data_IF_504451456341
#
_entry.id   IF_504451456341
#
_cell.length_a   1.000
_cell.length_b   1.000
_cell.length_c   1.000
_cell.angle_alpha   90.00
_cell.angle_beta   90.00
_cell.angle_gamma   90.00
#
_symmetry.space_group_name_H-M   'P 1'
#
loop_
_entity.id
_entity.type
_entity.pdbx_description
1 polymer ?
#
# COMPACT_ATOMS: atom_id res chain seq x y z
N UNK A 1 -28.34 -11.40 7.78
CA UNK A 1 -27.36 -11.14 7.69
C UNK A 1 -26.91 -10.15 6.57
N UNK A 2 -26.97 -8.63 6.55
CA UNK A 2 -26.44 -7.53 5.32
C UNK A 2 -24.93 -8.11 5.19
N UNK A 3 -24.54 -8.46 4.34
CA UNK A 3 -23.39 -8.59 3.40
C UNK A 3 -22.80 -7.44 3.72
N UNK A 4 -21.85 -7.39 4.17
CA UNK A 4 -21.43 -6.07 4.28
C UNK A 4 -20.12 -6.21 3.29
N UNK A 5 -20.57 -5.50 1.74
CA UNK A 5 -20.03 -5.80 0.80
C UNK A 5 -19.38 -4.09 0.13
N UNK A 6 -18.20 -4.30 -0.38
CA UNK A 6 -17.62 -2.57 -0.20
C UNK A 6 -18.03 -2.76 -1.99
N UNK A 7 -17.67 -3.26 -2.78
CA UNK A 7 -17.10 -3.19 -4.05
C UNK A 7 -18.49 -3.66 -4.38
N UNK A 8 -19.44 -4.46 -4.19
CA UNK A 8 -21.20 -4.73 -4.42
C UNK A 8 -21.90 -4.00 -3.71
N UNK A 9 -21.64 -3.30 -3.24
CA UNK A 9 -22.47 -2.23 -2.44
C UNK A 9 -23.50 -1.36 -3.62
N UNK A 10 -24.39 -1.78 -3.45
CA UNK A 10 -25.59 -0.55 -4.29
C UNK A 10 -26.47 0.25 -3.28
N UNK A 11 -26.54 0.32 -2.45
CA UNK A 11 -26.82 0.67 -1.25
C UNK A 11 -27.02 0.48 0.07
N UNK A 12 -26.89 1.94 0.97
CA UNK A 12 -26.60 1.29 2.68
C UNK A 12 -28.03 1.42 3.28
N UNK A 13 -27.82 -0.19 3.91
CA UNK A 13 -28.96 -0.05 4.84
C UNK A 13 -29.76 1.00 5.97
N UNK A 14 -30.83 0.80 5.91
CA UNK A 14 -31.33 2.15 7.30
C UNK A 14 -30.12 1.81 8.58
N UNK A 15 -29.49 0.84 8.57
CA UNK A 15 -28.89 0.63 10.15
C UNK A 15 -27.20 1.43 9.68
N UNK A 16 -26.90 1.23 8.80
CA UNK A 16 -25.83 1.71 8.22
C UNK A 16 -26.08 2.82 8.09
N UNK A 17 -26.82 3.84 7.60
CA UNK A 17 -26.81 5.35 7.77
C UNK A 17 -26.89 5.41 9.09
N UNK A 18 -27.76 4.76 9.97
CA UNK A 18 -28.20 5.76 11.09
C UNK A 18 -26.51 5.12 11.84
N UNK A 19 -25.82 4.14 11.67
CA UNK A 19 -24.48 4.34 12.54
C UNK A 19 -23.44 5.25 11.90
N UNK A 20 -23.45 5.33 10.57
CA UNK A 20 -22.68 6.50 10.14
C UNK A 20 -22.69 7.68 9.91
N UNK A 21 -24.17 8.34 10.12
CA UNK A 21 -24.39 9.76 10.44
C UNK A 21 -23.67 10.15 11.98
N UNK A 22 -23.24 11.15 11.90
CA UNK A 22 -23.14 11.55 13.24
C UNK A 22 -24.01 12.52 14.17
N UNK A 23 -24.43 11.43 15.32
CA UNK A 23 -25.47 12.26 16.46
C UNK A 23 -25.44 13.67 16.54
N UNK A 24 -25.13 14.66 16.81
CA UNK A 24 -25.52 16.01 16.42
C UNK A 24 -26.03 16.25 15.31
N UNK A 25 -25.79 15.82 13.98
CA UNK A 25 -26.50 15.97 12.92
C UNK A 25 -27.75 15.10 12.60
N UNK A 26 -27.49 13.79 13.20
CA UNK A 26 -28.56 13.35 13.00
C UNK A 26 -30.10 13.40 14.11
N UNK A 27 -29.54 13.91 15.41
CA UNK A 27 -30.36 14.45 16.19
C UNK A 27 -30.88 16.10 15.43
N UNK A 28 -30.50 17.03 14.88
CA UNK A 28 -30.87 18.15 14.38
C UNK A 28 -31.76 18.23 13.33
N UNK A 29 -31.72 17.18 12.35
CA UNK A 29 -33.09 16.50 11.62
C UNK A 29 -34.30 15.94 12.11
N UNK A 30 -33.83 14.57 13.40
CA UNK A 30 -34.91 14.04 13.61
C UNK A 30 -35.32 14.33 14.93
N UNK A 31 -34.90 15.74 15.76
CA UNK A 31 -35.29 15.57 17.14
C UNK A 31 -36.70 15.59 17.34
N UNK A 32 -37.65 15.89 16.19
CA UNK A 32 -39.49 15.91 16.41
C UNK A 32 -39.65 14.82 16.77
N UNK A 33 -38.97 13.89 16.16
CA UNK A 33 -39.82 12.41 16.42
C UNK A 33 -38.97 11.79 17.83
N UNK A 34 -38.55 12.70 18.29
CA UNK A 34 -37.61 12.13 19.59
C UNK A 34 -38.52 11.29 20.87
N UNK A 35 -38.59 10.16 20.96
CA UNK A 35 -39.53 9.18 22.31
C UNK A 35 -38.68 8.77 23.27
N UNK A 36 -39.64 8.26 23.96
CA UNK A 36 -39.01 7.54 25.05
C UNK A 36 -39.28 5.75 24.77
N UNK A 37 -38.87 5.04 24.79
CA UNK A 37 -38.97 3.78 25.13
C UNK A 37 -39.68 3.68 26.43
N UNK A 38 -39.51 4.30 27.72
CA UNK A 38 -40.38 4.23 28.79
C UNK A 38 -41.50 4.83 28.93
N UNK A 39 -42.63 4.61 29.40
CA UNK A 39 -43.76 4.85 29.10
C UNK A 39 -43.90 6.25 30.74
N UNK A 40 -43.07 5.36 31.13
CA UNK A 40 -43.43 6.92 32.62
C UNK A 40 -43.12 8.03 32.76
N UNK A 41 -41.93 8.48 32.01
CA UNK A 41 -41.35 9.98 31.77
C UNK A 41 -41.68 10.65 30.06
N UNK A 42 -42.67 10.71 29.93
CA UNK A 42 -43.24 11.41 28.90
C UNK A 42 -42.87 13.04 28.92
N UNK A 43 -42.78 13.69 30.00
CA UNK A 43 -42.43 15.03 30.18
C UNK A 43 -41.45 15.95 29.22
N UNK A 44 -40.07 15.15 29.60
CA UNK A 44 -39.05 15.62 28.95
C UNK A 44 -38.26 14.35 28.64
N UNK A 45 -38.57 13.84 27.12
CA UNK A 45 -37.50 12.95 26.42
C UNK A 45 -36.26 13.53 25.80
N UNK A 46 -35.06 13.22 26.09
CA UNK A 46 -34.21 13.73 25.80
C UNK A 46 -33.65 13.16 24.19
N UNK A 47 -33.37 14.61 23.47
CA UNK A 47 -33.32 14.17 22.32
C UNK A 47 -31.40 13.88 22.33
N UNK A 48 -31.77 12.35 21.99
CA UNK A 48 -30.17 11.58 21.74
C UNK A 48 -30.82 11.08 20.65
N UNK A 49 -29.63 10.76 19.59
CA UNK A 49 -29.92 10.09 18.73
C UNK A 49 -30.48 8.62 18.49
N UNK A 50 -30.22 7.76 19.41
CA UNK A 50 -31.36 6.77 19.90
C UNK A 50 -32.92 7.22 20.16
N UNK A 51 -33.24 7.86 20.69
CA UNK A 51 -34.40 8.16 21.28
C UNK A 51 -35.06 8.80 19.71
N UNK A 52 -34.37 9.60 18.64
CA UNK A 52 -34.82 9.93 17.63
C UNK A 52 -35.25 8.97 16.38
N UNK A 53 -34.09 8.04 16.72
CA UNK A 53 -34.50 6.73 15.45
C UNK A 53 -35.13 5.76 16.19
N UNK A 54 -35.67 5.65 17.58
CA UNK A 54 -37.04 5.03 17.94
C UNK A 54 -38.06 5.49 17.51
N UNK A 55 -38.50 6.63 17.74
CA UNK A 55 -39.53 7.21 17.58
C UNK A 55 -39.89 7.99 16.49
N UNK A 56 -38.72 7.84 15.60
CA UNK A 56 -39.12 7.76 13.70
C UNK A 56 -39.38 6.14 13.23
N UNK A 57 -38.95 5.78 13.64
CA UNK A 57 -38.91 3.90 13.40
C UNK A 57 -40.86 3.85 13.99
N UNK A 58 -41.06 4.25 15.45
CA UNK A 58 -42.59 3.82 15.65
C UNK A 58 -43.25 5.12 14.47
N UNK A 59 -43.32 6.08 14.27
CA UNK A 59 -43.70 7.28 13.33
C UNK A 59 -44.09 6.46 12.00
N UNK A 60 -43.41 5.89 11.45
CA UNK A 60 -43.20 4.92 10.30
C UNK A 60 -43.80 3.43 10.13
N UNK A 61 -44.11 2.85 11.60
CA UNK A 61 -44.20 1.69 11.73
C UNK A 61 -43.60 0.57 11.51
N UNK A 62 -42.42 0.69 11.72
CA UNK A 62 -41.48 0.10 11.18
C UNK A 62 -40.97 -0.28 9.97
N UNK A 63 -42.36 0.28 9.23
CA UNK A 63 -41.54 0.41 7.89
C UNK A 63 -40.39 0.91 6.97
N UNK A 64 -39.43 -0.20 6.76
CA UNK A 64 -37.61 0.00 6.28
C UNK A 64 -37.77 0.65 4.98
N UNK A 65 -38.76 0.75 4.04
CA UNK A 65 -38.78 1.08 2.78
C UNK A 65 -38.68 2.62 3.14
N UNK A 66 -39.89 2.84 4.23
CA UNK A 66 -40.26 4.19 4.60
C UNK A 66 -38.74 5.19 5.53
N UNK A 67 -38.61 4.45 5.99
CA UNK A 67 -37.43 4.57 6.98
C UNK A 67 -36.05 4.64 6.10
N UNK A 68 -36.04 3.80 5.30
CA UNK A 68 -34.46 4.36 3.47
C UNK A 68 -34.90 5.44 3.34
N UNK A 69 -36.06 5.94 3.07
CA UNK A 69 -36.52 7.02 1.95
C UNK A 69 -36.31 8.08 2.92
N UNK A 70 -36.80 8.24 4.42
CA UNK A 70 -36.45 9.29 5.04
C UNK A 70 -35.18 10.16 5.56
N UNK A 71 -34.60 8.76 5.89
CA UNK A 71 -32.79 8.82 6.17
C UNK A 71 -32.08 8.86 5.05
N UNK A 72 -32.42 8.51 4.11
CA UNK A 72 -31.44 8.50 2.39
C UNK A 72 -31.18 9.84 2.39
N UNK A 73 -31.67 11.09 2.15
CA UNK A 73 -31.00 12.42 2.16
C UNK A 73 -30.18 12.77 3.17
N UNK A 74 -30.49 13.00 4.31
CA UNK A 74 -29.45 13.30 5.25
C UNK A 74 -28.40 12.41 5.35
N UNK A 75 -28.71 10.77 4.88
CA UNK A 75 -27.24 10.67 5.15
C UNK A 75 -26.25 10.97 3.68
N UNK A 76 -27.08 11.30 2.84
CA UNK A 76 -26.24 11.98 1.56
C UNK A 76 -25.88 12.89 1.36
N UNK A 77 -26.06 13.70 2.77
CA UNK A 77 -25.59 15.41 3.21
C UNK A 77 -24.81 14.77 4.08
N UNK A 78 -24.87 14.12 5.05
CA UNK A 78 -23.83 14.22 6.49
C UNK A 78 -23.43 13.03 6.61
N UNK A 79 -23.88 12.10 5.84
CA UNK A 79 -23.67 10.57 6.26
C UNK A 79 -22.05 10.05 5.83
N UNK A 80 -21.07 9.51 6.62
CA UNK A 80 -19.97 9.18 6.49
C UNK A 80 -19.82 7.79 5.19
N UNK A 81 -19.83 7.96 3.91
CA UNK A 81 -19.97 6.83 2.95
C UNK A 81 -18.57 6.26 2.66
N UNK A 82 -18.59 5.09 2.33
CA UNK A 82 -17.17 3.93 2.04
C UNK A 82 -17.30 3.36 3.00
N UNK A 83 -16.28 2.36 3.20
CA UNK A 83 -15.70 1.35 4.56
C UNK A 83 -14.76 1.64 5.21
N UNK A 84 -14.28 1.35 6.37
CA UNK A 84 -12.93 1.04 7.20
C UNK A 84 -12.72 -0.43 6.81
N UNK A 85 -11.39 -0.38 6.30
CA UNK A 85 -10.49 -1.70 5.84
C UNK A 85 -9.82 -2.07 6.24
N UNK A 86 -9.66 -3.47 6.26
CA UNK A 86 -8.12 -4.20 6.48
C UNK A 86 -8.31 -5.04 5.17
N UNK A 87 -6.79 -4.75 4.75
CA UNK A 87 -6.76 -5.32 3.48
C UNK A 87 -5.56 -6.09 3.70
N UNK A 88 -4.88 -7.39 2.73
CA UNK A 88 -4.21 -7.64 2.68
C UNK A 88 -3.57 -8.01 0.94
N UNK A 89 -2.42 -7.11 0.33
CA UNK A 89 -1.37 -7.22 -1.14
C UNK A 89 -1.28 -8.55 -0.85
N UNK A 90 -0.86 -9.29 -2.31
CA UNK A 90 -0.55 -10.18 -3.11
C UNK A 90 -0.25 -9.70 -4.38
N UNK A 91 1.04 -10.54 -4.95
CA UNK A 91 1.08 -10.20 -6.48
C UNK A 91 1.12 -11.39 -7.43
N UNK A 92 0.61 -11.60 -8.57
CA UNK A 92 0.58 -12.57 -9.29
C UNK A 92 2.00 -12.32 -10.46
N UNK A 93 3.11 -13.18 -10.29
CA UNK A 93 4.30 -13.09 -11.34
C UNK A 93 3.73 -12.94 -12.95
N UNK A 94 2.70 -13.46 -12.73
CA UNK A 94 2.36 -13.81 -14.57
C UNK A 94 2.02 -12.49 -14.91
N UNK A 95 1.42 -11.65 -14.52
CA UNK A 95 0.97 -10.24 -14.86
C UNK A 95 1.90 -9.58 -16.29
N UNK A 96 1.44 -8.68 -16.99
CA UNK A 96 0.16 -8.22 -17.15
C UNK A 96 -0.64 -9.58 -17.62
N UNK A 97 -2.17 -9.54 -16.82
CA UNK A 97 -2.90 -10.82 -17.85
C UNK A 97 -4.37 -9.85 -18.02
N UNK A 98 -4.93 -10.07 -18.84
CA UNK A 98 -6.26 -9.86 -19.88
C UNK A 98 -7.10 -10.58 -19.65
N UNK A 99 -8.90 -10.39 -19.50
CA UNK A 99 -9.49 -10.84 -19.81
C UNK A 99 -10.12 -11.23 -21.19
N UNK A 100 -9.63 -12.52 -21.36
CA UNK A 100 -10.25 -12.44 -22.70
C UNK A 100 -11.60 -13.30 -22.31
N UNK A 101 -12.28 -13.42 -24.06
CA UNK A 101 -13.66 -13.74 -23.99
C UNK A 101 -13.66 -15.58 -23.34
N UNK A 102 -12.50 -15.91 -23.54
CA UNK A 102 -12.25 -17.73 -22.85
C UNK A 102 -12.67 -17.32 -21.22
N UNK A 103 -11.88 -16.59 -20.24
CA UNK A 103 -11.78 -16.34 -19.27
C UNK A 103 -12.68 -16.03 -18.74
N UNK A 104 -13.53 -15.23 -19.57
CA UNK A 104 -14.97 -14.56 -18.79
C UNK A 104 -16.00 -15.40 -19.02
N UNK A 105 -16.02 -16.53 -20.00
CA UNK A 105 -16.99 -17.71 -19.86
C UNK A 105 -16.74 -18.23 -18.74
N UNK A 106 -15.61 -19.09 -18.46
CA UNK A 106 -14.80 -19.69 -17.69
C UNK A 106 -15.49 -19.01 -16.47
N UNK A 107 -15.20 -17.88 -16.08
CA UNK A 107 -15.82 -17.49 -14.73
C UNK A 107 -17.13 -17.31 -14.44
N UNK A 108 -17.95 -17.03 -15.67
CA UNK A 108 -19.29 -16.82 -15.79
C UNK A 108 -19.94 -18.46 -15.31
N UNK A 109 -19.20 -19.64 -15.97
CA UNK A 109 -19.43 -20.79 -15.65
C UNK A 109 -19.31 -21.21 -14.29
N UNK A 110 -18.35 -20.92 -13.89
CA UNK A 110 -17.82 -21.04 -12.14
C UNK A 110 -19.05 -20.44 -10.98
N UNK A 111 -19.90 -18.73 -11.42
CA UNK A 111 -20.64 -18.41 -10.59
C UNK A 111 -21.97 -19.25 -9.81
N UNK A 112 -21.66 -19.19 -8.07
CA UNK A 112 -22.16 -20.07 -7.51
C UNK A 112 -22.04 -21.79 -7.83
N UNK A 113 -20.71 -22.13 -8.22
CA UNK A 113 -20.66 -23.38 -8.43
C UNK A 113 -19.83 -23.86 -7.13
N UNK A 114 -19.52 -24.65 -6.37
CA UNK A 114 -18.37 -25.02 -5.35
C UNK A 114 -17.28 -25.08 -6.02
N UNK A 115 -16.01 -24.22 -6.02
CA UNK A 115 -14.81 -24.45 -6.52
C UNK A 115 -13.90 -25.65 -6.12
N UNK A 116 -14.16 -26.52 -4.59
CA UNK A 116 -14.11 -27.57 -4.10
C UNK A 116 -13.82 -28.63 -5.18
N UNK A 117 -15.25 -28.70 -5.89
CA UNK A 117 -15.66 -29.85 -6.95
C UNK A 117 -15.14 -29.57 -8.55
N UNK A 118 -14.09 -28.97 -8.61
CA UNK A 118 -13.72 -28.53 -9.91
C UNK A 118 -12.32 -29.20 -9.70
N UNK A 119 -12.21 -29.99 -10.60
CA UNK A 119 -10.61 -31.00 -11.30
C UNK A 119 -9.25 -29.48 -10.92
N UNK A 120 -9.70 -28.74 -12.00
CA UNK A 120 -8.81 -27.79 -12.07
C UNK A 120 -8.46 -26.57 -11.01
N UNK A 121 -9.01 -26.38 -10.58
CA UNK A 121 -9.11 -25.68 -8.74
C UNK A 121 -8.66 -25.85 -7.89
N UNK A 122 -8.31 -27.64 -7.57
CA UNK A 122 -8.59 -28.39 -6.44
C UNK A 122 -7.03 -28.61 -6.05
N UNK A 123 -7.03 -27.41 -4.78
CA UNK A 123 -5.74 -27.70 -3.55
C UNK A 123 -6.18 -28.05 -2.33
N UNK A 124 -6.76 -29.01 -2.14
CA UNK A 124 -7.51 -29.78 -0.40
C UNK A 124 -8.02 -28.27 0.23
N UNK A 125 -8.77 -27.74 -0.62
CA UNK A 125 -9.68 -26.73 0.24
C UNK A 125 -10.47 -27.67 1.53
N UNK A 126 -10.31 -26.74 2.31
CA UNK A 126 -10.75 -27.27 3.88
C UNK A 126 -12.29 -26.98 3.85
N UNK A 127 -12.75 -26.32 3.20
CA UNK A 127 -14.24 -25.24 3.28
C UNK A 127 -14.88 -24.99 2.11
N UNK A 128 -16.11 -25.06 1.83
CA UNK A 128 -16.85 -25.06 0.62
C UNK A 128 -16.23 -23.32 0.14
N UNK A 129 -16.40 -23.56 -1.46
CA UNK A 129 -15.99 -21.95 -1.68
C UNK A 129 -16.70 -21.59 -2.78
N UNK A 130 -17.16 -20.52 -2.93
CA UNK A 130 -18.00 -19.97 -4.43
C UNK A 130 -17.14 -18.56 -4.72
N UNK A 131 -17.36 -18.47 -5.96
CA UNK A 131 -17.69 -16.85 -6.67
C UNK A 131 -18.73 -16.56 -6.52
N UNK A 132 -19.34 -15.80 -5.98
CA UNK A 132 -20.59 -15.13 -5.98
C UNK A 132 -21.44 -13.99 -6.86
N UNK A 133 -20.10 -12.91 -7.03
CA UNK A 133 -20.49 -12.35 -7.76
C UNK A 133 -19.13 -11.88 -8.64
N UNK A 134 -18.55 -11.05 -10.15
CA UNK A 134 -18.06 -10.78 -10.51
C UNK A 134 -17.79 -9.33 -11.06
N UNK A 135 -17.70 -8.48 -11.06
CA UNK A 135 -17.71 -7.06 -11.48
C UNK A 135 -16.40 -6.74 -12.62
N UNK A 136 -16.62 -6.69 -14.13
CA UNK A 136 -15.75 -6.48 -15.11
C UNK A 136 -15.43 -5.13 -15.13
N UNK A 137 -13.88 -4.47 -15.21
CA UNK A 137 -13.59 -3.16 -14.94
C UNK A 137 -12.77 -3.39 -16.59
N UNK A 138 -12.49 -2.21 -16.61
CA UNK A 138 -10.76 -2.06 -17.91
C UNK A 138 -9.63 -2.41 -17.00
N UNK A 139 -9.04 -1.49 -16.08
CA UNK A 139 -7.97 -2.12 -15.41
C UNK A 139 -8.33 -3.26 -14.59
N UNK A 140 -8.96 -3.80 -14.03
CA UNK A 140 -9.40 -4.28 -13.02
C UNK A 140 -10.30 -5.24 -12.65
N UNK A 141 -10.22 -6.52 -12.14
CA UNK A 141 -11.70 -7.28 -11.88
C UNK A 141 -12.00 -7.62 -10.14
N UNK A 142 -13.13 -6.87 -9.81
CA UNK A 142 -13.38 -7.42 -8.63
C UNK A 142 -14.34 -8.77 -8.34
N UNK A 143 -13.83 -9.64 -6.97
CA UNK A 143 -14.76 -10.69 -7.05
C UNK A 143 -15.55 -10.47 -5.70
N UNK A 144 -16.55 -10.81 -5.44
CA UNK A 144 -17.32 -11.55 -3.92
C UNK A 144 -16.92 -12.90 -3.71
N UNK A 145 -16.52 -13.10 -3.27
CA UNK A 145 -16.38 -14.78 -2.93
C UNK A 145 -17.30 -14.97 -1.47
N UNK A 146 -18.16 -16.20 -1.52
CA UNK A 146 -18.64 -16.93 -0.45
C UNK A 146 -17.80 -18.25 -0.11
N UNK A 147 -17.50 -18.22 1.32
CA UNK A 147 -17.17 -18.95 2.21
C UNK A 147 -18.18 -19.55 2.86
N UNK A 148 -17.94 -21.55 3.01
CA UNK A 148 -19.17 -22.04 3.82
C UNK A 148 -17.90 -23.01 4.88
N UNK A 149 -18.55 -22.62 5.96
CA UNK A 149 -17.77 -23.75 6.82
C UNK A 149 -19.02 -24.68 7.63
N UNK A 150 -18.33 -25.67 7.32
CA UNK A 150 -20.38 -26.70 8.18
C UNK A 150 -19.26 -27.18 9.32
N UNK A 151 -19.64 -26.99 10.46
CA UNK A 151 -19.76 -27.11 11.86
C UNK A 151 -21.24 -28.22 12.23
N UNK A 152 -20.71 -29.14 12.74
CA UNK A 152 -21.52 -30.46 13.09
C UNK A 152 -21.60 -29.46 14.69
N UNK A 153 -23.04 -28.96 15.40
CA UNK A 153 -23.27 -28.85 16.41
C UNK A 153 -23.98 -29.99 17.43
N UNK A 154 -23.48 -30.85 18.31
CA UNK A 154 -24.22 -32.18 18.88
C UNK A 154 -24.88 -31.40 19.96
N UNK A 155 -26.44 -30.90 19.86
CA UNK A 155 -27.33 -31.37 21.15
C UNK A 155 -28.36 -30.95 20.25
N UNK A 156 -29.77 -31.77 21.37
CA UNK A 156 -29.61 -33.47 21.48
C UNK A 156 -29.66 -33.80 19.79
N UNK A 157 -29.65 -33.46 18.90
CA UNK A 157 -29.97 -33.92 17.57
C UNK A 157 -28.24 -33.31 16.83
N UNK A 158 -27.44 -33.84 15.98
CA UNK A 158 -26.82 -33.04 15.58
C UNK A 158 -27.24 -32.60 14.38
N UNK A 159 -27.07 -31.25 14.65
CA UNK A 159 -27.28 -30.54 13.80
C UNK A 159 -25.83 -29.90 12.92
N UNK A 160 -26.51 -29.68 11.55
CA UNK A 160 -25.21 -29.26 10.48
C UNK A 160 -25.33 -27.88 10.66
N UNK A 161 -24.72 -26.70 11.17
CA UNK A 161 -24.88 -25.21 11.45
C UNK A 161 -23.73 -24.59 10.00
N UNK A 162 -24.20 -24.17 9.24
CA UNK A 162 -23.38 -23.51 7.93
C UNK A 162 -23.30 -22.34 8.50
N UNK A 163 -21.66 -21.91 8.47
CA UNK A 163 -21.52 -20.65 8.91
C UNK A 163 -20.92 -20.23 7.73
N UNK A 164 -21.57 -19.14 7.33
CA UNK A 164 -21.42 -18.18 5.67
C UNK A 164 -20.25 -16.59 6.38
N UNK A 165 -18.90 -16.81 5.40
CA UNK A 165 -18.87 -15.94 5.41
C UNK A 165 -18.53 -15.13 4.39
N UNK A 166 -18.01 -13.78 4.31
CA UNK A 166 -18.19 -13.28 2.72
C UNK A 166 -16.62 -11.89 2.70
N UNK A 167 -16.18 -12.37 1.17
CA UNK A 167 -14.88 -11.78 1.14
C UNK A 167 -14.80 -11.63 0.17
N UNK A 168 -14.18 -10.48 -0.06
CA UNK A 168 -13.97 -9.38 -1.58
C UNK A 168 -12.72 -9.18 -2.06
N UNK A 169 -12.07 -9.56 -3.37
CA UNK A 169 -11.20 -9.22 -4.14
C UNK A 169 -10.74 -8.14 -4.90
N UNK A 170 -9.89 -7.76 -5.34
CA UNK A 170 -9.67 -7.11 -6.88
C UNK A 170 -8.60 -7.38 -7.13
N UNK A 171 -8.70 -7.70 -8.53
CA UNK A 171 -7.34 -8.11 -9.10
C UNK A 171 -6.76 -7.33 -10.26
N UNK A 172 -5.86 -6.58 -10.18
CA UNK A 172 -5.06 -5.20 -11.12
C UNK A 172 -4.71 -5.81 -12.38
N UNK A 173 -4.77 -5.61 -13.30
CA UNK A 173 -4.69 -6.74 -14.30
C UNK A 173 -3.11 -5.93 -14.46
N UNK A 174 -2.95 -4.47 -15.17
CA UNK A 174 -1.20 -4.60 -15.17
C UNK A 174 -0.14 -4.83 -14.56
N UNK A 175 -0.56 -4.91 -12.85
CA UNK A 175 0.84 -5.07 -12.21
C UNK A 175 0.29 -6.46 -11.15
N UNK A 176 -0.47 -7.19 -11.65
CA UNK A 176 -0.65 -8.58 -11.00
C UNK A 176 -1.45 -8.32 -9.55
N UNK A 177 -1.19 -6.83 -8.62
CA UNK A 177 -1.64 -7.32 -7.49
C UNK A 177 -2.79 -7.58 -7.18
N UNK A 178 -3.30 -8.22 -6.27
CA UNK A 178 -4.22 -9.23 -5.82
C UNK A 178 -4.86 -8.20 -4.53
N UNK A 179 -5.63 -7.42 -4.43
CA UNK A 179 -6.02 -7.06 -2.90
C UNK A 179 -7.15 -7.58 -2.11
N UNK A 180 -6.66 -8.75 -0.88
CA UNK A 180 -8.14 -9.03 -0.39
C UNK A 180 -8.76 -8.03 0.63
N UNK A 181 -9.58 -8.01 0.65
CA UNK A 181 -10.80 -6.99 1.56
C UNK A 181 -11.63 -7.40 2.66
N UNK A 182 -11.00 -7.46 4.11
CA UNK A 182 -11.69 -7.73 5.30
C UNK A 182 -11.60 -9.45 5.46
N UNK A 183 -10.17 -9.80 5.00
CA UNK A 183 -9.79 -10.85 5.82
C UNK A 183 -9.62 -11.31 7.22
N UNK A 184 -11.10 -12.08 7.38
CA UNK A 184 -10.97 -12.23 9.11
C UNK A 184 -10.76 -13.88 9.26
N UNK A 185 -10.01 -14.21 7.95
CA UNK A 185 -9.49 -15.48 7.84
C UNK A 185 -8.58 -15.83 8.14
N UNK A 186 -7.97 -17.18 8.28
CA UNK A 186 -5.99 -17.83 8.28
C UNK A 186 -5.79 -17.14 7.26
N UNK A 187 -4.21 -16.61 7.10
CA UNK A 187 -3.34 -16.84 5.81
C UNK A 187 -3.52 -17.86 5.17
N UNK A 188 -3.65 -19.22 5.06
CA UNK A 188 -3.76 -20.05 4.55
C UNK A 188 -4.96 -19.44 3.77
N UNK A 189 -6.50 -19.35 4.53
CA UNK A 189 -7.67 -18.98 3.85
C UNK A 189 -7.36 -17.88 2.24
N UNK A 190 -6.76 -16.91 2.92
CA UNK A 190 -6.35 -15.69 1.85
C UNK A 190 -5.66 -16.38 0.69
N UNK A 191 -4.74 -16.79 0.97
CA UNK A 191 -3.38 -17.71 -0.16
C UNK A 191 -4.21 -18.83 -1.22
N UNK A 192 -5.49 -19.24 -0.80
CA UNK A 192 -5.92 -20.28 -1.19
C UNK A 192 -7.26 -19.09 -2.55
N UNK A 193 -7.88 -18.13 -1.50
CA UNK A 193 -8.54 -17.53 -2.49
C UNK A 193 -7.75 -16.66 -3.97
N UNK A 194 -6.92 -16.37 -3.39
CA UNK A 194 -5.90 -15.72 -4.43
C UNK A 194 -5.15 -16.86 -5.51
N UNK A 195 -5.16 -18.07 -5.10
CA UNK A 195 -4.75 -19.25 -5.90
C UNK A 195 -6.36 -19.57 -6.96
N UNK A 196 -6.95 -19.63 -5.82
CA UNK A 196 -8.42 -19.66 -7.28
C UNK A 196 -8.42 -18.49 -7.88
N UNK A 197 -8.35 -17.08 -7.68
CA UNK A 197 -8.48 -15.83 -8.58
C UNK A 197 -6.70 -16.12 -9.90
N UNK A 198 -5.98 -16.58 -9.75
CA UNK A 198 -4.28 -17.08 -10.36
C UNK A 198 -4.85 -17.96 -11.37
N UNK A 199 -5.88 -18.90 -11.01
CA UNK A 199 -6.05 -19.69 -11.55
C UNK A 199 -7.32 -20.54 -12.84
N UNK A 200 -8.13 -19.09 -12.54
CA UNK A 200 -8.73 -18.70 -13.39
C UNK A 200 -8.21 -18.52 -14.95
N UNK A 201 -7.17 -17.56 -15.02
CA UNK A 201 -6.58 -16.68 -15.55
C UNK A 201 -5.23 -18.03 -16.42
N UNK A 202 -4.76 -18.54 -15.36
CA UNK A 202 -3.88 -19.52 -15.49
C UNK A 202 -3.55 -20.73 -14.88
N UNK A 203 -4.66 -21.73 -15.79
CA UNK A 203 -4.97 -22.77 -15.11
C UNK A 203 -3.80 -24.25 -14.72
N UNK A 204 -2.34 -23.51 -14.41
CA UNK A 204 -1.44 -24.26 -13.57
C UNK A 204 -0.45 -23.44 -13.06
N UNK A 205 0.36 -24.22 -11.85
CA UNK A 205 1.92 -23.44 -11.58
C UNK A 205 1.06 -21.96 -10.53
N UNK A 206 0.64 -21.96 -9.74
CA UNK A 206 0.01 -20.52 -9.06
C UNK A 206 1.44 -19.60 -8.17
N UNK A 207 2.09 -18.78 -9.18
CA UNK A 207 2.83 -18.24 -8.82
C UNK A 207 2.63 -16.34 -8.30
N UNK A 208 2.21 -17.02 -7.20
CA UNK A 208 1.45 -16.24 -6.35
C UNK A 208 2.88 -15.51 -5.12
N UNK A 209 2.89 -14.20 -4.88
CA UNK A 209 4.00 -13.72 -3.80
C UNK A 209 3.06 -13.30 -3.24
N UNK A 210 3.36 -13.30 -1.33
CA UNK A 210 3.08 -12.26 -0.74
C UNK A 210 3.67 -11.07 -0.63
N UNK A 211 3.07 -9.66 -0.71
CA UNK A 211 3.73 -8.47 -0.69
C UNK A 211 4.27 -8.41 0.23
N UNK A 212 5.81 -8.17 0.48
CA UNK A 212 6.64 -8.05 1.40
C UNK A 212 7.30 -6.49 1.39
N UNK A 213 7.29 -5.75 2.19
CA UNK A 213 7.43 -4.09 1.89
C UNK A 213 8.43 -4.29 3.29
N UNK A 214 10.06 -3.71 2.67
CA UNK A 214 11.13 -2.79 3.44
C UNK A 214 11.05 -1.80 3.53
N UNK A 215 11.80 -1.52 4.60
CA UNK A 215 11.96 -0.17 5.13
C UNK A 215 12.08 1.18 3.92
N UNK A 216 12.46 0.68 2.77
CA UNK A 216 12.65 1.35 2.29
C UNK A 216 11.72 1.78 1.29
N UNK A 217 10.61 0.69 0.89
CA UNK A 217 9.39 0.81 0.55
C UNK A 217 8.32 1.49 0.99
N UNK A 218 8.50 1.61 2.71
CA UNK A 218 7.11 2.09 3.69
C UNK A 218 7.69 3.70 3.32
N UNK A 219 8.95 4.22 3.60
CA UNK A 219 9.18 5.55 3.05
C UNK A 219 8.77 5.94 1.91
N UNK A 220 9.12 5.34 0.51
CA UNK A 220 8.58 5.51 -0.83
C UNK A 220 7.25 5.86 -0.82
N UNK A 221 6.17 5.04 -0.42
CA UNK A 221 4.66 4.84 -0.16
C UNK A 221 4.20 6.12 0.49
N UNK A 222 5.35 6.26 1.89
CA UNK A 222 4.54 7.66 2.28
C UNK A 222 5.09 9.03 1.72
N UNK A 223 6.15 8.94 0.79
CA UNK A 223 6.83 10.27 -0.03
C UNK A 223 5.43 10.29 -0.99
N UNK A 224 4.98 9.45 -1.92
CA UNK A 224 3.94 8.63 -3.10
C UNK A 224 2.56 9.18 -2.18
N UNK A 225 2.13 8.86 -1.17
CA UNK A 225 0.80 9.43 -0.59
C UNK A 225 1.00 10.87 0.13
N UNK A 226 2.13 11.38 -0.21
CA UNK A 226 2.38 12.93 0.96
C UNK A 226 1.62 12.98 2.02
N UNK A 227 1.57 12.10 2.93
CA UNK A 227 1.14 11.80 4.74
C UNK A 227 2.35 12.75 4.91
N UNK A 228 1.50 12.86 6.35
CA UNK A 228 2.34 12.73 7.59
C UNK A 228 2.41 11.95 8.79
N UNK A 229 3.33 11.37 8.81
CA UNK A 229 3.54 10.46 10.00
C UNK A 229 3.24 10.26 11.30
N UNK A 230 2.50 9.86 12.03
CA UNK A 230 2.25 9.86 13.46
C UNK A 230 3.22 8.28 13.77
N UNK A 231 4.38 8.89 14.60
CA UNK A 231 4.93 7.85 15.35
C UNK A 231 5.76 6.41 14.79
N UNK A 232 6.24 5.96 13.77
CA UNK A 232 6.50 4.80 13.71
C UNK A 232 6.86 3.38 14.72
N UNK A 233 6.38 2.72 14.55
CA UNK A 233 6.19 1.36 15.51
C UNK A 233 7.84 1.03 15.28
N UNK A 234 8.57 0.69 16.37
CA UNK A 234 9.96 0.22 16.03
C UNK A 234 9.99 -1.06 16.90
N UNK A 235 10.85 -2.11 16.35
CA UNK A 235 11.31 -3.10 16.99
C UNK A 235 12.88 -2.92 17.77
N UNK A 236 13.18 -3.44 18.75
CA UNK A 236 14.24 -3.72 19.63
C UNK A 236 14.33 -4.96 19.77
N UNK A 237 15.60 -5.73 19.84
CA UNK A 237 15.73 -7.04 19.74
C UNK A 237 16.13 -7.48 21.32
N UNK A 238 15.57 -6.85 22.33
CA UNK A 238 15.37 -6.96 23.87
C UNK A 238 14.31 -6.29 24.26
N UNK A 239 13.82 -7.00 25.17
CA UNK A 239 12.15 -7.36 26.28
C UNK A 239 11.75 -5.90 26.03
N UNK A 240 11.81 -4.94 25.96
CA UNK A 240 11.42 -3.61 25.81
C UNK A 240 10.35 -2.80 24.80
N UNK A 241 9.48 -3.66 24.73
CA UNK A 241 7.98 -3.18 23.56
C UNK A 241 7.66 -1.71 24.37
N UNK A 242 8.39 -0.43 23.53
CA UNK A 242 7.68 0.76 23.98
C UNK A 242 6.54 0.99 22.64
N UNK A 243 5.30 0.95 23.11
CA UNK A 243 4.46 1.38 22.88
C UNK A 243 4.27 2.59 22.74
N UNK A 244 4.85 3.63 21.81
CA UNK A 244 3.97 5.13 22.31
C UNK A 244 2.73 5.44 21.12
N UNK A 245 1.86 5.95 22.32
CA UNK A 245 0.43 6.63 22.05
C UNK A 245 0.53 7.79 22.46
N UNK A 246 0.48 8.47 21.48
CA UNK A 246 -0.21 10.45 21.68
C UNK A 246 0.81 10.97 21.39
N UNK A 247 0.43 11.60 20.33
CA UNK A 247 1.39 13.27 20.25
C UNK A 247 0.61 14.23 20.09
N UNK A 248 -0.24 14.89 20.91
CA UNK A 248 -0.92 16.35 21.15
C UNK A 248 -0.48 17.25 20.83
N UNK A 249 -0.81 18.13 20.14
CA UNK A 249 -0.43 19.51 19.53
C UNK A 249 0.63 20.13 20.46
N UNK A 250 0.29 19.91 21.84
CA UNK A 250 1.21 20.33 23.02
C UNK A 250 2.09 20.46 23.07
N UNK A 251 2.62 19.30 22.90
CA UNK A 251 4.32 18.73 22.96
C UNK A 251 5.14 18.99 21.60
N UNK A 252 5.33 20.63 21.47
CA UNK A 252 6.34 20.75 20.09
C UNK A 252 7.11 21.48 20.59
N UNK A 253 7.69 20.90 22.19
CA UNK A 253 9.28 20.93 22.68
C UNK A 253 9.82 19.67 22.47
N UNK A 254 10.30 19.72 21.78
CA UNK A 254 11.33 18.19 21.76
C UNK A 254 11.26 16.74 22.29
N UNK A 255 10.54 16.33 21.57
CA UNK A 255 10.49 14.81 22.51
C UNK A 255 12.45 14.23 22.08
N UNK A 256 13.45 14.33 22.57
CA UNK A 256 14.58 14.06 22.80
C UNK A 256 14.61 12.30 23.28
N UNK A 257 13.89 11.77 21.63
CA UNK A 257 14.58 10.02 21.48
C UNK A 257 16.25 10.71 22.10
N UNK A 258 16.65 9.88 23.11
CA UNK A 258 17.58 9.63 23.82
C UNK A 258 17.83 8.70 22.75
N UNK A 259 18.67 9.14 21.26
CA UNK A 259 19.68 8.39 20.60
C UNK A 259 20.45 7.09 21.39
N UNK A 260 20.11 5.85 21.07
CA UNK A 260 20.83 5.37 21.51
C UNK A 260 21.86 5.22 20.07
N UNK A 261 23.49 5.76 20.52
CA UNK A 261 24.23 5.36 19.60
C UNK A 261 24.64 4.13 19.61
N UNK A 262 23.97 3.37 18.90
CA UNK A 262 25.10 2.10 18.36
C UNK A 262 23.90 1.01 17.81
N UNK A 263 23.77 1.55 16.40
CA UNK A 263 23.74 0.71 15.33
C UNK A 263 23.31 1.82 14.09
N UNK A 264 23.46 1.56 13.00
CA UNK A 264 23.38 1.74 11.85
C UNK A 264 21.43 1.39 11.50
N UNK A 265 20.51 0.60 12.07
CA UNK A 265 19.38 -0.57 11.87
C UNK A 265 18.43 0.28 12.68
N UNK A 266 17.56 1.49 12.57
CA UNK A 266 16.23 1.36 13.27
C UNK A 266 15.08 0.82 11.71
N UNK A 267 14.73 -0.77 11.74
CA UNK A 267 13.63 -1.14 11.02
C UNK A 267 12.41 -0.43 10.70
N UNK A 268 11.60 0.49 10.19
CA UNK A 268 10.42 0.26 9.90
C UNK A 268 10.01 -0.76 9.53
N UNK A 269 8.98 -1.46 10.68
CA UNK A 269 8.15 -2.50 10.32
C UNK A 269 6.77 -2.09 10.05
N UNK A 270 6.39 -0.64 10.16
CA UNK A 270 4.83 -0.73 10.07
C UNK A 270 5.48 0.96 10.11
N UNK A 271 4.36 1.57 8.93
CA UNK A 271 4.06 2.68 8.51
C UNK A 271 2.98 3.24 8.94
N UNK A 272 2.74 4.19 9.89
CA UNK A 272 1.35 4.76 10.37
C UNK A 272 1.42 6.14 9.96
N UNK A 273 0.09 6.82 9.27
CA UNK A 273 0.16 7.86 8.19
C UNK A 273 -1.29 8.58 8.03
N UNK A 274 -1.33 9.68 7.73
CA UNK A 274 -2.58 10.23 7.69
C UNK A 274 -1.95 11.24 6.45
N UNK A 275 -2.93 11.15 5.30
CA UNK A 275 -2.76 11.96 4.08
C UNK A 275 -4.28 12.13 3.70
N UNK A 276 -3.54 12.93 2.44
CA UNK A 276 -5.13 13.35 1.53
C UNK A 276 -5.10 12.45 0.03
N UNK A 277 -6.31 12.42 0.05
CA UNK A 277 -6.21 11.19 -0.89
C UNK A 277 -7.45 11.61 -1.77
N UNK A 278 -7.58 12.02 -2.88
CA UNK A 278 -8.58 11.99 -3.83
C UNK A 278 -9.58 13.36 -3.17
N UNK A 279 -8.73 14.11 -1.92
CA UNK A 279 -9.97 15.30 -1.30
C UNK A 279 -9.83 14.61 0.07
N UNK A 280 -10.19 13.17 0.38
CA UNK A 280 -10.95 12.75 1.68
C UNK A 280 -9.37 12.63 2.50
N UNK A 281 -9.42 13.00 3.84
CA UNK A 281 -8.64 12.38 4.83
C UNK A 281 -8.76 11.41 5.39
N UNK A 282 -7.24 10.54 4.53
CA UNK A 282 -6.91 9.08 5.22
C UNK A 282 -6.30 8.90 5.95
N UNK A 283 -6.47 7.95 7.27
CA UNK A 283 -5.86 7.62 8.09
C UNK A 283 -5.19 6.09 8.08
N UNK A 284 -3.61 5.81 7.39
CA UNK A 284 -4.01 4.45 7.11
C UNK A 284 -2.48 3.90 7.96
N UNK A 285 -2.56 2.75 8.25
CA UNK A 285 -1.78 1.91 8.44
C UNK A 285 -1.14 0.43 7.56
N UNK A 286 0.17 0.86 7.28
CA UNK A 286 0.80 -0.16 6.52
C UNK A 286 1.46 -1.34 7.05
N UNK A 287 1.73 -2.09 6.85
CA UNK A 287 3.00 -3.37 7.99
C UNK A 287 3.83 -3.40 6.73
N UNK A 288 5.28 -4.13 7.41
CA UNK A 288 6.05 -4.72 6.63
C UNK A 288 6.01 -5.72 5.76
N UNK A 289 4.51 -7.08 6.03
CA UNK A 289 4.10 -8.02 5.46
C UNK A 289 2.96 -7.55 4.35
N UNK A 290 2.88 -6.41 3.67
CA UNK A 290 1.87 -5.50 2.79
C UNK A 290 0.47 -5.59 3.53
N UNK A 291 -0.06 -5.80 4.69
CA UNK A 291 -1.21 -5.25 5.10
C UNK A 291 -1.13 -4.01 5.61
N UNK A 292 -2.48 -3.81 5.08
CA UNK A 292 -3.11 -2.37 4.77
C UNK A 292 -4.19 -1.86 5.87
N UNK A 293 -4.25 -1.10 6.76
CA UNK A 293 -5.43 -1.11 7.71
C UNK A 293 -6.20 0.55 7.12
N UNK A 294 -6.89 0.94 6.92
CA UNK A 294 -7.82 2.27 6.75
C UNK A 294 -8.85 2.18 7.98
N UNK A 295 -8.55 3.10 8.84
CA UNK A 295 -9.56 3.41 10.03
C UNK A 295 -10.19 4.64 9.71
N UNK A 296 -10.02 5.33 8.54
CA UNK A 296 -11.22 6.17 8.21
C UNK A 296 -12.12 5.99 6.67
N UNK A 297 -13.55 5.77 6.58
CA UNK A 297 -14.44 5.34 5.83
C UNK A 297 -14.07 5.77 4.83
N UNK A 298 -13.52 5.24 3.60
CA UNK A 298 -13.19 5.62 2.24
C UNK A 298 -14.32 4.42 1.02
N UNK A 299 -14.06 5.82 -0.16
CA UNK A 299 -14.43 4.93 -0.93
C UNK A 299 -13.94 4.24 -1.94
N UNK A 300 -14.24 3.22 -2.69
CA UNK A 300 -13.94 2.69 -4.03
C UNK A 300 -12.48 3.49 -4.43
N UNK A 301 -12.61 4.46 -4.99
CA UNK A 301 -11.85 5.28 -5.86
C UNK A 301 -10.88 5.95 -5.03
N UNK A 302 -10.69 6.20 -3.74
CA UNK A 302 -9.96 6.70 -2.67
C UNK A 302 -9.04 5.41 -2.59
N UNK A 303 -9.34 4.22 -2.20
CA UNK A 303 -9.00 2.87 -2.25
C UNK A 303 -8.02 2.85 -2.66
N UNK A 304 -8.57 2.78 -4.47
CA UNK A 304 -8.08 2.10 -5.90
C UNK A 304 -6.39 3.41 -5.90
N UNK A 305 -6.79 4.42 -5.71
CA UNK A 305 -5.29 5.61 -5.21
C UNK A 305 -4.73 5.16 -4.67
N UNK A 306 -4.79 4.38 -3.50
CA UNK A 306 -4.20 4.95 -2.84
C UNK A 306 -3.24 3.19 -2.78
N UNK A 307 -3.97 1.51 -3.65
CA UNK A 307 -3.53 1.01 -4.20
C UNK A 307 -2.28 1.26 -4.78
N UNK A 308 -2.91 1.62 -6.13
CA UNK A 308 -2.09 2.42 -7.16
C UNK A 308 -0.44 3.19 -6.74
N UNK A 309 -0.47 3.65 -5.62
CA UNK A 309 0.59 4.35 -5.13
C UNK A 309 1.60 3.35 -4.45
N UNK A 310 0.95 2.64 -3.49
CA UNK A 310 1.23 0.84 -3.53
C UNK A 310 2.03 0.53 -4.43
N UNK A 311 1.41 0.20 -5.30
CA UNK A 311 1.79 -0.83 -6.58
C UNK A 311 2.99 0.11 -7.25
N UNK A 312 2.76 1.09 -7.61
CA UNK A 312 4.11 1.64 -8.37
C UNK A 312 5.19 1.70 -7.17
N UNK A 313 5.68 1.59 -6.15
CA UNK A 313 6.37 1.25 -4.93
C UNK A 313 6.89 0.27 -5.16
N UNK A 314 5.75 -0.85 -5.24
CA UNK A 314 6.09 -2.24 -5.24
C UNK A 314 6.83 -2.79 -6.53
N UNK A 315 6.70 -2.32 -7.31
CA UNK A 315 7.09 -2.11 -9.29
C UNK A 315 8.48 -1.53 -9.21
N UNK A 316 8.45 -0.52 -8.45
CA UNK A 316 10.29 0.60 -8.49
C UNK A 316 10.96 -0.04 -7.59
N UNK A 317 11.33 -1.00 -6.62
CA UNK A 317 11.69 -1.68 -5.96
C UNK A 317 13.60 -2.04 -6.64
N UNK A 318 13.73 -2.04 -8.50
CA UNK A 318 15.01 -1.71 -8.62
C UNK A 318 16.06 -0.19 -8.53
N UNK A 319 14.91 1.19 -8.19
CA UNK A 319 15.78 2.42 -7.61
C UNK A 319 16.16 2.54 -6.17
N UNK A 320 15.78 1.30 -5.41
CA UNK A 320 15.46 1.69 -3.76
C UNK A 320 16.87 0.26 -3.36
N UNK A 321 17.68 -0.06 -4.41
CA UNK A 321 18.30 -1.73 -3.82
C UNK A 321 19.49 -0.60 -2.93
N UNK A 322 20.00 -1.71 -1.34
CA UNK A 322 20.62 -0.58 -1.19
C UNK A 322 22.34 -0.93 -1.29
N UNK A 323 22.42 0.58 -1.85
CA UNK A 323 23.84 0.80 -2.51
C UNK A 323 25.26 0.23 -1.79
N UNK A 324 24.93 0.33 -0.45
CA UNK A 324 25.92 -0.32 0.68
C UNK A 324 26.47 -1.93 -0.11
N UNK A 325 25.58 -2.78 0.10
CA UNK A 325 25.59 -4.30 -0.52
C UNK A 325 26.30 -3.83 -1.96
N UNK A 326 25.68 -2.78 -3.00
CA UNK A 326 26.39 -2.94 -4.01
C UNK A 326 27.37 -2.47 -4.35
N UNK A 327 27.71 -1.56 -3.48
CA UNK A 327 29.84 -1.03 -3.17
C UNK A 327 30.23 -2.11 -2.97
N UNK A 328 30.17 -2.77 -1.93
CA UNK A 328 30.57 -3.82 -1.31
C UNK A 328 30.94 -4.88 -2.36
N UNK A 329 29.60 -5.30 -2.88
CA UNK A 329 30.02 -6.22 -3.88
C UNK A 329 30.95 -6.18 -5.00
N UNK A 330 31.08 -5.10 -5.53
CA UNK A 330 32.56 -4.52 -6.92
C UNK A 330 33.36 -4.32 -6.08
N UNK A 331 33.29 -3.66 -4.96
CA UNK A 331 35.25 -4.05 -4.44
C UNK A 331 35.41 -4.90 -4.12
N UNK A 332 34.84 -6.22 -3.78
CA UNK A 332 35.06 -7.75 -3.36
C UNK A 332 35.71 -8.50 -4.70
N UNK A 333 34.94 -7.56 -5.79
CA UNK A 333 35.33 -8.60 -7.05
C UNK A 333 36.93 -7.39 -7.99
N UNK A 334 36.85 -6.26 -7.87
CA UNK A 334 38.32 -5.51 -7.85
C UNK A 334 39.43 -6.14 -7.02
N UNK A 335 39.41 -6.05 -6.01
CA UNK A 335 40.20 -6.44 -5.11
C UNK A 335 39.62 -7.38 -3.50
N UNK A 336 39.35 -9.13 -4.18
CA UNK A 336 39.38 -9.87 -2.92
C UNK A 336 39.94 -9.46 -1.55
N UNK A 337 41.59 -9.59 -1.70
CA UNK A 337 42.14 -9.61 -0.66
C UNK A 337 41.89 -8.40 0.13
N UNK A 338 41.47 -7.09 0.04
CA UNK A 338 41.23 -6.10 0.71
C UNK A 338 40.51 -6.38 1.76
N UNK A 339 41.16 -6.12 2.97
CA UNK A 339 40.19 -5.65 4.31
C UNK A 339 39.08 -4.95 4.38
N UNK A 340 37.82 -5.48 5.41
CA UNK A 340 36.71 -5.04 5.34
C UNK A 340 36.51 -3.46 5.70
N UNK A 341 37.63 -3.74 6.42
CA UNK A 341 38.08 -1.62 7.10
C UNK A 341 38.08 -0.69 5.54
N UNK A 342 38.69 -0.99 4.89
CA UNK A 342 39.04 -0.18 3.49
C UNK A 342 37.95 -0.19 2.97
N UNK A 343 37.39 -1.50 2.51
CA UNK A 343 36.07 -1.32 1.71
C UNK A 343 34.85 -0.38 2.78
N UNK A 344 34.35 -0.86 3.89
CA UNK A 344 33.62 0.34 4.96
C UNK A 344 34.17 1.41 4.12
N UNK A 345 35.13 2.47 4.70
CA UNK A 345 36.12 3.31 3.90
C UNK A 345 34.95 4.53 2.67
N UNK A 346 35.74 3.70 2.02
CA UNK A 346 34.95 3.93 0.45
C UNK A 346 33.93 4.07 0.26
N UNK A 347 32.69 2.70 1.12
CA UNK A 347 31.55 3.22 0.95
C UNK A 347 31.08 4.65 1.82
N UNK A 348 31.78 4.37 2.28
CA UNK A 348 31.42 5.78 3.77
C UNK A 348 31.76 7.20 2.80
N UNK A 349 32.87 7.17 1.84
CA UNK A 349 33.02 8.20 0.79
C UNK A 349 32.13 8.32 -0.43
N UNK A 350 31.73 7.14 -0.65
CA UNK A 350 30.55 7.42 -2.02
C UNK A 350 29.44 7.63 -1.13
N UNK A 351 28.52 7.25 0.02
CA UNK A 351 28.01 8.08 0.68
C UNK A 351 27.92 9.60 0.89
N UNK A 352 28.88 10.10 1.24
CA UNK A 352 29.21 11.38 1.43
C UNK A 352 29.33 12.10 0.26
N UNK A 353 29.88 11.69 -1.00
CA UNK A 353 29.52 12.27 -2.05
C UNK A 353 27.70 12.26 -2.72
N UNK A 354 27.52 11.45 -2.14
CA UNK A 354 25.62 11.41 -2.77
C UNK A 354 24.88 12.25 -1.87
N UNK A 355 25.20 11.89 -0.87
CA UNK A 355 24.35 13.18 0.52
C UNK A 355 24.80 14.43 0.44
N UNK A 356 25.46 14.98 -0.24
CA UNK A 356 26.20 16.43 -0.61
C UNK A 356 25.64 16.43 -2.23
N UNK A 357 25.16 15.78 -2.60
CA UNK A 357 24.41 16.04 -4.17
C UNK A 357 23.21 16.53 -3.46
N UNK A 358 22.82 15.55 -2.68
CA UNK A 358 21.23 15.49 -1.97
C UNK A 358 20.79 16.77 -1.85
N UNK A 359 21.60 17.03 -0.25
CA UNK A 359 21.85 18.07 0.31
C UNK A 359 22.02 19.82 -0.72
N UNK A 360 22.86 19.79 -1.37
CA UNK A 360 22.97 20.86 -2.37
C UNK A 360 21.75 21.30 -3.12
N UNK A 361 20.52 20.35 -3.50
CA UNK A 361 19.56 20.40 -4.65
C UNK A 361 18.29 20.49 -3.27
N UNK A 362 18.32 20.25 -2.75
CA UNK A 362 17.16 19.45 -1.61
C UNK A 362 16.45 21.26 -1.56
N UNK A 363 14.99 20.59 -2.06
CA UNK A 363 13.87 22.48 -1.79
C UNK A 363 13.37 22.19 -0.35
N UNK A 364 13.72 21.45 -0.01
CA UNK A 364 13.28 21.33 1.66
C UNK A 364 14.04 20.56 2.59
N UNK A 365 14.15 21.13 3.70
CA UNK A 365 14.83 19.99 5.08
C UNK A 365 14.27 18.46 4.72
N UNK A 366 15.55 17.91 4.90
CA UNK A 366 15.13 16.29 4.96
C UNK A 366 15.95 15.89 6.11
N UNK A 367 15.14 14.87 6.38
CA UNK A 367 15.88 13.76 7.79
C UNK A 367 16.88 13.38 6.92
N UNK A 368 17.68 12.24 7.93
CA UNK A 368 18.79 11.56 7.74
C UNK A 368 18.90 10.31 6.67
N UNK A 369 17.14 9.89 7.04
CA UNK A 369 16.77 8.97 6.28
C UNK A 369 16.53 8.64 4.90
N UNK A 370 15.65 9.71 4.69
CA UNK A 370 15.70 10.26 3.73
C UNK A 370 16.32 10.86 2.58
N UNK A 371 17.28 11.55 3.48
CA UNK A 371 18.28 11.17 2.31
C UNK A 371 19.68 10.47 2.12
N UNK A 372 19.35 9.51 2.84
CA UNK A 372 19.85 8.46 2.19
C UNK A 372 18.98 7.33 1.36
N UNK A 373 17.56 7.52 1.44
CA UNK A 373 17.12 6.91 0.64
C UNK A 373 17.23 8.01 -0.88
N UNK A 374 16.96 8.61 -0.78
CA UNK A 374 17.34 9.96 -1.98
C UNK A 374 18.78 9.65 -2.52
N UNK A 375 19.52 9.83 -1.90
CA UNK A 375 21.00 8.99 -1.89
C UNK A 375 21.44 7.55 -2.94
N UNK A 376 20.73 6.78 -1.86
CA UNK A 376 20.13 5.35 -2.74
C UNK A 376 19.39 5.46 -4.03
N UNK A 377 18.51 6.28 -4.39
CA UNK A 377 17.92 6.45 -5.61
C UNK A 377 18.44 7.17 -6.75
N UNK A 378 19.56 7.92 -6.59
CA UNK A 378 20.55 8.67 -7.70
C UNK A 378 21.22 7.77 -7.97
N UNK A 379 21.90 6.85 -6.66
CA UNK A 379 23.12 5.80 -6.91
C UNK A 379 22.23 5.02 -7.75
N UNK A 380 21.83 4.45 -7.73
CA UNK A 380 21.01 3.25 -8.70
C UNK A 380 20.09 3.73 -9.94
N UNK A 381 19.89 4.66 -10.20
CA UNK A 381 19.96 5.71 -11.52
C UNK A 381 21.08 5.12 -12.32
N UNK A 382 22.08 5.74 -11.49
CA UNK A 382 22.75 5.73 -12.07
C UNK A 382 23.79 4.18 -12.81
N UNK A 383 23.74 3.39 -11.80
CA UNK A 383 23.39 1.55 -12.37
C UNK A 383 22.36 1.74 -14.12
N UNK A 384 21.41 2.43 -13.79
CA UNK A 384 20.31 1.91 -14.71
C UNK A 384 20.34 2.53 -16.16
N UNK A 385 20.95 3.71 -16.19
CA UNK A 385 21.33 4.64 -17.71
C UNK A 385 22.38 4.07 -18.21
N UNK A 386 23.24 3.42 -17.54
CA UNK A 386 23.85 2.12 -18.40
C UNK A 386 23.75 0.77 -19.04
N UNK A 387 22.61 0.31 -18.05
CA UNK A 387 21.85 -0.90 -18.90
C UNK A 387 21.08 -1.00 -19.61
N UNK A 388 20.59 0.03 -19.95
CA UNK A 388 19.52 0.41 -20.86
C UNK A 388 20.18 1.03 -22.47
N UNK A 389 21.25 0.85 -22.59
CA UNK A 389 22.06 1.67 -23.59
C UNK A 389 21.47 2.79 -24.05
N UNK A 390 21.31 3.85 -23.08
CA UNK A 390 20.53 5.02 -23.30
C UNK A 390 21.50 6.25 -22.73
N UNK A 391 23.03 6.77 -23.68
CA UNK A 391 23.45 8.09 -22.77
C UNK A 391 22.60 9.31 -23.61
N UNK A 392 22.09 9.81 -22.28
CA UNK A 392 21.59 11.36 -22.72
C UNK A 392 22.47 12.27 -23.69
N UNK A 393 21.91 13.12 -24.45
CA UNK A 393 22.76 13.81 -25.31
C UNK A 393 23.36 15.18 -24.47
N UNK A 394 24.64 15.86 -25.15
CA UNK A 394 25.43 16.10 -24.54
C UNK A 394 24.71 17.75 -23.87
N UNK A 395 23.73 17.67 -24.44
CA UNK A 395 23.06 19.42 -24.39
C UNK A 395 22.41 19.68 -23.19
N UNK A 396 22.22 18.53 -22.37
CA UNK A 396 21.93 18.69 -20.88
C UNK A 396 22.94 19.15 -20.00
N UNK A 397 23.89 19.27 -20.20
CA UNK A 397 24.88 18.74 -19.19
C UNK A 397 25.77 20.12 -19.56
N UNK A 398 25.59 20.96 -17.99
CA UNK A 398 25.93 22.20 -17.82
C UNK A 398 27.00 22.25 -16.46
N UNK A 399 27.13 20.95 -15.36
CA UNK A 399 27.92 20.76 -14.23
C UNK A 399 29.12 20.28 -14.41
N UNK A 400 30.15 21.09 -13.38
CA UNK A 400 31.43 20.52 -13.16
C UNK A 400 31.58 19.09 -12.68
N UNK A 401 32.15 18.27 -13.06
CA UNK A 401 32.07 16.59 -12.16
C UNK A 401 32.86 16.91 -11.33
N UNK A 402 34.03 18.24 -11.47
CA UNK A 402 35.10 17.87 -10.28
C UNK A 402 34.95 17.83 -8.46
N UNK A 403 33.53 17.73 -8.59
CA UNK A 403 33.08 17.69 -6.88
C UNK A 403 32.76 16.42 -6.19
N UNK A 404 32.58 15.79 -6.91
CA UNK A 404 32.40 14.06 -6.79
C UNK A 404 33.55 12.99 -6.98
N UNK A 405 34.49 13.22 -6.59
CA UNK A 405 35.52 12.09 -7.19
C UNK A 405 35.26 10.70 -7.21
N UNK A 406 34.57 10.59 -5.87
CA UNK A 406 34.82 9.02 -5.15
C UNK A 406 33.53 8.24 -6.27
N UNK A 407 32.04 9.28 -6.21
CA UNK A 407 31.42 8.70 -7.25
C UNK A 407 31.76 8.39 -8.59
N UNK A 408 32.35 9.56 -9.46
CA UNK A 408 33.16 9.48 -10.70
C UNK A 408 34.24 8.18 -10.84
N UNK A 409 35.17 7.40 -9.48
CA UNK A 409 35.87 6.51 -9.32
C UNK A 409 34.60 4.88 -9.26
N UNK A 410 33.78 5.29 -8.74
CA UNK A 410 33.01 4.32 -8.83
C UNK A 410 32.45 3.85 -9.55
N UNK A 411 32.28 4.97 -10.55
CA UNK A 411 30.83 4.14 -11.87
C UNK A 411 31.65 4.12 -12.75
N UNK A 412 33.68 4.47 -13.18
CA UNK A 412 34.76 4.32 -13.52
C UNK A 412 34.97 2.64 -13.14
N UNK A 413 34.86 2.13 -12.33
CA UNK A 413 35.56 0.97 -11.29
C UNK A 413 34.20 -0.07 -12.26
N UNK A 414 32.92 0.26 -11.79
CA UNK A 414 31.77 0.00 -12.20
C UNK A 414 31.40 -0.89 -13.51
N UNK A 415 31.69 0.15 -14.49
CA UNK A 415 31.87 -0.08 -16.07
C UNK A 415 33.08 -0.90 -16.30
N UNK A 416 33.93 -0.84 -16.02
CA UNK A 416 35.01 -1.23 -16.66
C UNK A 416 35.26 -2.86 -16.18
N UNK A 417 34.59 -3.16 -14.80
CA UNK A 417 35.05 -4.51 -13.98
C UNK A 417 33.33 -5.16 -14.34
N UNK A 418 32.03 -4.33 -14.06
CA UNK A 418 30.83 -5.24 -14.72
C UNK A 418 30.55 -5.10 -15.77
N UNK A 419 30.80 -3.98 -16.42
CA UNK A 419 30.22 -4.09 -17.72
C UNK A 419 31.07 -4.12 -19.02
N UNK A 420 32.31 -4.82 -18.47
CA UNK A 420 33.96 -4.82 -19.25
C UNK A 420 34.24 -4.18 -20.35
N UNK A 421 33.84 -2.52 -20.14
CA UNK A 421 34.24 -1.29 -20.88
C UNK A 421 35.59 -1.04 -20.70
N UNK A 422 36.49 -0.46 -21.81
CA UNK A 422 37.62 -0.16 -22.13
C UNK A 422 37.49 0.79 -20.97
N UNK A 423 38.73 1.23 -19.71
CA UNK A 423 38.95 2.21 -19.46
C UNK A 423 38.46 3.98 -19.52
N UNK A 424 39.20 3.91 -20.86
CA UNK A 424 38.95 5.49 -21.35
C UNK A 424 37.00 5.72 -21.65
N UNK A 425 36.68 4.52 -22.00
CA UNK A 425 35.06 4.78 -22.59
C UNK A 425 34.90 4.89 -21.59
N UNK A 426 35.15 3.82 -20.56
CA UNK A 426 34.13 3.94 -18.67
C UNK A 426 34.27 5.19 -18.01
N UNK A 427 35.79 6.02 -18.47
CA UNK A 427 35.62 7.60 -17.90
C UNK A 427 35.03 8.51 -18.17
N UNK A 428 34.98 8.39 -19.63
CA UNK A 428 33.56 9.29 -20.30
C UNK A 428 32.65 9.24 -19.78
N UNK A 429 31.76 7.73 -19.86
CA UNK A 429 30.68 7.58 -19.26
C UNK A 429 30.22 7.78 -17.76
N UNK A 430 31.20 7.33 -17.56
CA UNK A 430 30.88 7.53 -15.79
C UNK A 430 31.22 9.60 -15.50
N UNK A 431 32.04 10.20 -16.16
CA UNK A 431 31.79 11.19 -16.07
C UNK A 431 30.25 12.46 -16.43
N UNK A 432 30.03 11.42 -18.14
CA UNK A 432 28.49 11.58 -18.38
C UNK A 432 27.41 11.16 -16.61
N UNK A 433 27.27 9.89 -16.18
CA UNK A 433 26.52 9.80 -15.67
C UNK A 433 26.13 10.46 -14.35
N UNK A 434 27.60 10.97 -13.52
CA UNK A 434 27.40 11.92 -12.57
C UNK A 434 26.99 13.20 -13.06
N UNK A 435 27.07 13.78 -14.52
CA UNK A 435 26.36 14.81 -14.85
C UNK A 435 24.79 14.73 -14.44
N UNK A 436 24.19 13.53 -15.47
CA UNK A 436 23.17 13.59 -15.55
C UNK A 436 22.23 13.37 -13.90
N UNK A 437 22.67 12.21 -13.31
CA UNK A 437 22.98 12.20 -11.64
C UNK A 437 22.54 13.72 -10.57
N UNK A 438 22.91 14.53 -11.12
CA UNK A 438 23.15 15.87 -10.53
C UNK A 438 22.01 16.98 -11.16
N UNK A 439 21.78 16.59 -12.80
CA UNK A 439 20.77 17.26 -13.10
C UNK A 439 19.49 17.00 -12.76
N UNK A 440 19.50 15.29 -12.84
CA UNK A 440 17.85 14.96 -11.79
C UNK A 440 17.76 15.29 -10.74
N UNK A 441 19.07 15.24 -9.55
CA UNK A 441 18.73 16.10 -8.57
C UNK A 441 18.75 17.20 -8.15
N UNK A 442 19.29 18.42 -9.22
CA UNK A 442 18.09 19.66 -9.44
C UNK A 442 16.96 19.85 -10.27
N UNK A 443 16.44 19.30 -10.51
CA UNK A 443 15.13 18.95 -11.45
C UNK A 443 14.41 18.80 -10.39
N UNK A 444 14.31 17.58 -9.84
CA UNK A 444 13.40 17.33 -8.81
C UNK A 444 14.00 18.10 -7.23
N UNK A 445 14.55 18.50 -7.52
CA UNK A 445 14.91 19.04 -5.71
C UNK A 445 15.45 18.75 -4.65
N UNK A 446 15.48 17.37 -4.98
CA UNK A 446 16.12 16.42 -4.07
C UNK A 446 14.91 15.12 -4.12
N UNK A 447 13.75 15.46 -4.45
CA UNK A 447 12.35 14.52 -4.21
C UNK A 447 12.43 13.23 -4.75
N UNK A 448 12.58 12.30 -4.13
CA UNK A 448 13.47 10.72 -4.72
C UNK A 448 11.88 10.13 -5.72
N UNK A 449 10.61 10.74 -5.41
CA UNK A 449 9.69 10.03 -6.19
C UNK A 449 9.22 11.02 -7.43
N UNK A 450 9.78 12.16 -7.58
CA UNK A 450 9.70 13.23 -8.57
C UNK A 450 11.09 12.93 -9.38
N UNK A 451 12.57 12.77 -9.34
CA UNK A 451 13.59 11.84 -9.49
C UNK A 451 12.88 11.10 -9.73
N UNK A 452 12.75 9.87 -9.66
CA UNK A 452 12.45 8.47 -10.46
C UNK A 452 10.97 9.07 -11.89
N UNK A 453 10.55 9.62 -11.97
CA UNK A 453 9.53 9.98 -12.50
C UNK A 453 10.16 10.63 -13.88
N UNK A 454 11.15 11.86 -13.58
CA UNK A 454 12.15 12.38 -14.30
C UNK A 454 12.68 11.70 -15.07
N UNK A 455 13.49 10.59 -14.59
CA UNK A 455 14.04 9.39 -15.05
C UNK A 455 13.61 8.64 -16.17
N UNK A 456 12.37 8.08 -15.66
CA UNK A 456 11.34 7.53 -16.50
C UNK A 456 10.93 8.28 -17.65
N UNK A 457 10.67 9.77 -17.55
CA UNK A 457 10.16 10.70 -18.36
C UNK A 457 11.56 10.54 -19.77
N UNK A 458 12.94 10.90 -19.28
CA UNK A 458 13.76 11.22 -20.11
C UNK A 458 13.89 9.71 -20.90
N UNK A 459 13.47 8.51 -20.27
CA UNK A 459 13.67 7.23 -21.09
C UNK A 459 12.66 7.05 -22.48
N UNK A 460 11.78 7.75 -21.90
CA UNK A 460 10.03 7.38 -22.83
C UNK A 460 10.36 8.57 -24.22
N UNK A 461 10.69 9.94 -23.68
CA UNK A 461 11.22 10.68 -25.46
C UNK A 461 11.94 10.36 -26.31
N UNK A 462 12.35 9.55 -26.02
CA UNK A 462 13.12 8.41 -27.55
C UNK A 462 12.53 7.42 -27.96
#
# INVERSE_FOLDING_TARGET
MSSRTFFFRSEYSVKDMYERIYAPDFISVFKEYANSLDEEDTENVEANKSNCYTGLSQAYQLDIDRLHTVIRPVFDEYGRKGDRMNIKLYRSKAAPLTVTDEIRSRINSLINRNITEIDSFNPNLKYDLFIEEVAYREAYLDFKFRIEDSIIVHEPVPIREINAEYVEARYYFGSGIIALFNPNGTTRQSKDLVKVIYLLFIPYDPKIEEILLDEAQLIMIQLRLKGLVSSPRYRSDDDLRFIIHGLNEINYENPLVKSIQSNDSLTISELNTTCVVEGHRVNLKISEDGKLIIDTFVLPDVLDRIILDIEWVVLSEKYYKDMSTQIEALYKKISPAALPSHRTRRITAIKDDLSRVVNEYRGKPMDHREIKLVSTVIFNIGHLLNDEKKILPDEHLQSSSSNYSNLYAYYTDYFTVIKRMNRSKSETIARKTVQILQFLAAQSTGDAVDLIGQYEHLQKDE
#
